data_IF_592321520096
#
_entry.id   IF_592321520096
#
_cell.length_a   1.000
_cell.length_b   1.000
_cell.length_c   1.000
_cell.angle_alpha   90.00
_cell.angle_beta   90.00
_cell.angle_gamma   90.00
#
_symmetry.space_group_name_H-M   'P 1'
#
loop_
_entity.id
_entity.type
_entity.pdbx_description
1 polymer ?
#
# COMPACT_ATOMS: atom_id res chain seq x y z
N UNK A 1 -2.16 8.32 -8.76
CA UNK A 1 -2.46 7.48 -8.86
C UNK A 1 -2.64 6.02 -7.42
N UNK A 2 -3.48 5.23 -7.28
CA UNK A 2 -2.87 4.52 -6.16
C UNK A 2 -2.82 2.91 -6.14
N UNK A 3 -3.35 3.02 -7.86
CA UNK A 3 -3.81 1.21 -8.51
C UNK A 3 -3.02 0.36 -8.77
N UNK A 4 -2.64 -0.35 -8.37
CA UNK A 4 -1.96 -1.63 -8.32
C UNK A 4 -1.97 -2.74 -8.57
N UNK A 5 -1.31 -3.62 -9.90
CA UNK A 5 -1.73 -4.49 -10.27
C UNK A 5 -1.53 -5.56 -9.63
N UNK A 6 -2.40 -7.15 -9.18
CA UNK A 6 -1.62 -7.90 -8.19
C UNK A 6 -1.07 -9.02 -9.50
N UNK A 7 0.25 -9.29 -9.38
CA UNK A 7 0.49 -10.63 -10.33
C UNK A 7 1.02 -11.79 -9.10
N UNK A 8 0.90 -12.92 -9.62
CA UNK A 8 0.90 -13.92 -9.29
C UNK A 8 2.88 -14.18 -9.22
N UNK A 9 3.87 -14.50 -8.47
CA UNK A 9 5.19 -14.17 -8.61
C UNK A 9 5.50 -15.65 -9.37
N UNK A 10 6.41 -15.86 -10.00
CA UNK A 10 6.62 -17.04 -10.66
C UNK A 10 7.43 -17.72 -9.57
N UNK A 11 7.16 -19.29 -10.19
CA UNK A 11 7.99 -20.31 -8.99
C UNK A 11 9.70 -20.31 -9.43
N UNK A 12 10.09 -20.93 -8.68
CA UNK A 12 11.14 -20.69 -8.61
C UNK A 12 12.03 -21.52 -9.50
N UNK A 13 12.02 -21.33 -11.00
CA UNK A 13 12.05 -21.78 -12.37
C UNK A 13 11.81 -21.52 -13.45
N UNK A 14 10.29 -20.80 -13.50
CA UNK A 14 9.32 -20.55 -14.40
C UNK A 14 10.01 -19.14 -15.45
N UNK A 15 11.32 -18.32 -15.47
CA UNK A 15 11.88 -17.60 -15.44
C UNK A 15 12.05 -18.09 -17.09
N UNK A 16 11.00 -17.84 -17.96
CA UNK A 16 11.44 -18.14 -19.92
C UNK A 16 12.60 -16.51 -19.63
N UNK A 17 13.63 -17.64 -20.38
CA UNK A 17 14.49 -16.29 -20.54
C UNK A 17 14.57 -15.84 -22.62
N UNK A 18 15.07 -15.24 -22.78
CA UNK A 18 14.95 -15.09 -24.05
C UNK A 18 16.28 -15.55 -24.79
N UNK A 19 16.20 -15.13 -25.93
CA UNK A 19 17.69 -15.58 -26.70
C UNK A 19 19.15 -15.16 -25.58
N UNK A 20 18.93 -13.95 -25.52
CA UNK A 20 19.96 -13.30 -25.11
C UNK A 20 19.88 -13.89 -23.45
N UNK A 21 19.20 -14.87 -22.69
CA UNK A 21 19.51 -15.13 -21.56
C UNK A 21 18.80 -14.16 -20.05
N UNK A 22 18.00 -13.41 -20.75
CA UNK A 22 17.34 -11.96 -19.84
C UNK A 22 15.87 -13.08 -19.39
N UNK A 23 15.40 -12.78 -18.24
CA UNK A 23 14.08 -12.94 -17.68
C UNK A 23 13.59 -12.76 -18.48
N UNK A 24 12.09 -12.86 -19.58
CA UNK A 24 11.46 -12.52 -20.19
C UNK A 24 10.06 -12.76 -19.39
N UNK A 25 9.16 -11.86 -18.96
CA UNK A 25 8.01 -11.72 -18.39
C UNK A 25 6.87 -12.20 -19.42
N UNK A 26 6.12 -13.39 -19.45
CA UNK A 26 5.51 -13.79 -20.38
C UNK A 26 4.42 -12.77 -20.42
N UNK A 27 3.96 -11.98 -21.84
CA UNK A 27 2.89 -11.28 -22.25
C UNK A 27 1.65 -12.21 -21.49
N UNK A 28 1.45 -13.30 -21.28
CA UNK A 28 0.46 -14.05 -20.72
C UNK A 28 0.16 -13.82 -19.26
N UNK A 29 1.24 -13.17 -18.32
CA UNK A 29 0.70 -13.06 -17.08
C UNK A 29 -0.43 -12.33 -16.83
N UNK A 30 -0.33 -11.04 -17.22
CA UNK A 30 -0.99 -10.12 -17.57
C UNK A 30 -2.65 -10.17 -17.73
N UNK A 31 -2.58 -10.97 -18.62
CA UNK A 31 -3.52 -12.21 -19.69
C UNK A 31 -4.26 -13.12 -18.90
N UNK A 32 -3.33 -13.52 -18.08
CA UNK A 32 -3.78 -14.91 -17.22
C UNK A 32 -4.76 -14.63 -16.17
N UNK A 33 -4.10 -13.21 -15.66
CA UNK A 33 -5.18 -12.79 -14.69
C UNK A 33 -6.59 -12.36 -14.56
N UNK A 34 -6.42 -11.71 -16.30
CA UNK A 34 -7.67 -10.76 -16.62
C UNK A 34 -8.94 -12.30 -17.09
N UNK A 35 -8.40 -13.14 -17.14
CA UNK A 35 -9.60 -14.72 -17.53
C UNK A 35 -9.61 -15.32 -16.43
N UNK A 36 -8.80 -15.60 -15.49
CA UNK A 36 -8.96 -16.45 -14.42
C UNK A 36 -9.13 -15.46 -12.81
N UNK A 37 -10.51 -15.62 -12.68
CA UNK A 37 -10.18 -15.22 -10.97
C UNK A 37 -9.45 -15.43 -10.34
N UNK A 38 -8.09 -15.08 -9.77
CA UNK A 38 -7.26 -15.42 -8.69
C UNK A 38 -7.64 -14.57 -7.27
N UNK A 39 -7.73 -14.95 -6.34
CA UNK A 39 -8.11 -14.79 -5.09
C UNK A 39 -6.94 -14.75 -4.06
N UNK A 40 -6.67 -13.60 -3.76
CA UNK A 40 -5.77 -13.33 -2.95
C UNK A 40 -5.63 -13.60 -1.51
N UNK A 41 -4.04 -14.74 -1.19
CA UNK A 41 -4.64 -15.75 0.20
C UNK A 41 -3.47 -15.36 0.61
N UNK A 42 -4.04 -15.88 2.06
CA UNK A 42 -2.64 -15.98 3.26
C UNK A 42 -1.72 -16.83 2.75
N UNK A 43 -0.93 -16.29 3.01
CA UNK A 43 0.44 -17.19 2.57
C UNK A 43 1.03 -16.92 1.15
N UNK A 44 0.05 -16.41 0.48
CA UNK A 44 0.41 -16.14 -1.20
C UNK A 44 1.50 -15.60 -1.39
N UNK A 45 2.62 -15.77 -2.58
CA UNK A 45 3.88 -15.03 -3.20
C UNK A 45 2.90 -14.36 -4.41
N UNK A 46 3.37 -12.66 -3.97
CA UNK A 46 2.69 -12.21 -5.31
C UNK A 46 3.28 -11.49 -5.55
N UNK A 47 3.38 -10.24 -6.58
CA UNK A 47 4.09 -8.64 -6.97
C UNK A 47 2.87 -7.87 -7.31
N UNK A 48 3.23 -6.66 -7.39
CA UNK A 48 2.19 -5.58 -7.04
C UNK A 48 3.23 -4.86 -8.04
N UNK A 49 2.55 -4.54 -9.57
CA UNK A 49 3.02 -3.49 -10.72
C UNK A 49 2.20 -2.41 -10.44
N UNK A 50 2.49 -1.38 -10.06
CA UNK A 50 1.46 0.11 -10.30
C UNK A 50 1.40 0.23 -11.91
N UNK A 51 0.25 0.48 -12.21
CA UNK A 51 -0.79 0.51 -13.01
C UNK A 51 -0.38 1.30 -13.88
N UNK A 52 -0.12 1.91 -13.80
CA UNK A 52 0.56 3.92 -14.61
C UNK A 52 1.78 3.45 -15.20
N UNK A 53 2.60 3.50 -14.12
CA UNK A 53 3.92 3.56 -14.28
C UNK A 53 4.91 2.04 -14.86
N UNK A 54 4.09 1.49 -14.81
CA UNK A 54 4.19 -0.44 -15.06
C UNK A 54 5.82 -0.91 -13.89
N UNK A 55 6.35 0.14 -13.01
CA UNK A 55 6.84 -0.41 -12.22
C UNK A 55 6.83 -0.98 -11.10
N UNK A 56 7.62 -2.26 -10.24
CA UNK A 56 7.21 -2.98 -9.66
C UNK A 56 7.13 -2.96 -8.05
N UNK A 57 6.68 -2.81 -7.07
CA UNK A 57 7.01 -2.76 -5.67
C UNK A 57 8.11 -3.33 -5.48
N UNK A 58 9.29 -2.82 -5.18
CA UNK A 58 10.47 -3.19 -5.12
C UNK A 58 11.47 -2.81 -3.83
N UNK A 59 12.22 -3.69 -3.52
CA UNK A 59 13.09 -3.46 -2.34
C UNK A 59 14.46 -4.29 -2.29
N UNK A 60 15.10 -3.96 -1.75
CA UNK A 60 17.18 -4.30 -1.83
C UNK A 60 17.87 -4.14 -0.59
N UNK A 61 18.39 -5.47 -0.25
CA UNK A 61 19.68 -5.63 1.00
C UNK A 61 20.10 -3.66 0.66
N UNK A 62 20.68 -3.69 1.76
CA UNK A 62 21.87 -2.86 1.80
C UNK A 62 21.24 -0.94 0.89
N UNK A 63 19.84 -0.71 0.28
CA UNK A 63 19.90 0.46 -0.21
C UNK A 63 18.65 1.43 1.03
N UNK A 64 19.28 2.31 1.60
CA UNK A 64 19.07 3.20 2.39
C UNK A 64 17.63 3.29 2.15
N UNK A 65 16.88 3.75 3.23
CA UNK A 65 15.59 4.78 2.92
C UNK A 65 15.97 6.21 2.66
N UNK A 66 15.02 6.72 1.45
CA UNK A 66 15.70 8.20 1.36
C UNK A 66 15.74 9.10 2.60
N UNK A 67 14.96 9.09 3.63
CA UNK A 67 14.72 10.32 5.26
C UNK A 67 15.08 9.33 6.01
N UNK A 68 14.29 8.09 6.16
CA UNK A 68 14.20 7.79 7.49
C UNK A 68 15.78 6.69 7.62
N UNK A 69 16.12 6.29 8.67
CA UNK A 69 17.02 5.81 9.57
C UNK A 69 17.31 4.23 8.87
N UNK A 70 18.79 4.10 8.50
CA UNK A 70 18.76 2.82 7.96
C UNK A 70 18.92 2.05 8.82
N UNK A 71 18.62 1.82 10.10
CA UNK A 71 18.59 0.81 10.79
C UNK A 71 17.68 0.12 11.12
N UNK A 72 17.80 -1.34 10.76
CA UNK A 72 16.65 -2.57 10.63
C UNK A 72 15.46 -1.97 9.18
N UNK A 73 16.01 -0.78 8.52
CA UNK A 73 15.16 -0.41 7.17
C UNK A 73 15.51 -0.26 5.94
N UNK A 74 15.13 -0.75 5.16
CA UNK A 74 15.24 -0.58 3.48
C UNK A 74 14.82 0.34 2.59
N UNK A 75 15.32 1.05 1.53
CA UNK A 75 14.15 1.52 0.69
C UNK A 75 13.26 0.57 0.04
N UNK A 76 11.97 0.85 -0.15
CA UNK A 76 11.13 0.38 -0.99
C UNK A 76 11.02 1.30 -2.48
N UNK A 77 11.31 1.12 -3.49
CA UNK A 77 10.81 1.87 -4.90
C UNK A 77 10.08 1.30 -5.54
N UNK A 78 9.77 1.90 -6.56
CA UNK A 78 9.03 1.51 -8.03
C UNK A 78 10.30 1.03 -8.68
N UNK A 79 10.21 0.00 -8.97
CA UNK A 79 11.59 -0.56 -10.24
C UNK A 79 10.82 -0.98 -11.42
N UNK A 80 11.80 -1.10 -12.49
CA UNK A 80 11.48 -1.79 -13.68
C UNK A 80 11.33 -0.50 -14.88
N UNK A 81 10.97 -0.97 -16.09
CA UNK A 81 11.52 -0.05 -17.02
C UNK A 81 9.91 -0.16 -18.20
N UNK A 82 9.33 0.82 -18.20
CA UNK A 82 7.72 0.84 -18.88
C UNK A 82 8.10 0.09 -20.44
N UNK A 83 9.37 0.73 -20.88
CA UNK A 83 9.71 0.42 -22.63
C UNK A 83 10.25 -1.08 -22.56
N UNK A 84 10.93 -1.72 -21.85
CA UNK A 84 11.36 -3.13 -21.98
C UNK A 84 10.16 -4.00 -20.93
N UNK A 85 10.09 -5.15 -21.86
CA UNK A 85 9.54 -6.03 -21.27
C UNK A 85 10.68 -7.07 -20.09
N UNK A 86 10.48 -6.11 -18.89
CA UNK A 86 11.26 -6.61 -17.67
C UNK A 86 10.15 -7.58 -17.05
N UNK A 87 10.66 -8.60 -16.80
CA UNK A 87 10.23 -9.43 -15.89
C UNK A 87 9.93 -9.33 -14.14
N UNK A 88 10.89 -8.77 -13.75
CA UNK A 88 11.50 -8.64 -12.64
C UNK A 88 11.87 -9.09 -11.99
N UNK A 89 12.14 -8.98 -10.49
CA UNK A 89 13.19 -10.15 -9.91
C UNK A 89 12.62 -10.73 -8.44
N UNK A 90 13.20 -11.35 -7.58
CA UNK A 90 13.06 -11.81 -6.74
C UNK A 90 12.72 -10.76 -5.53
N UNK A 91 13.48 -9.47 -5.58
CA UNK A 91 12.88 -8.63 -5.25
C UNK A 91 11.57 -8.09 -5.11
N UNK A 92 10.80 -8.23 -6.09
CA UNK A 92 9.62 -7.59 -6.34
C UNK A 92 8.57 -8.48 -5.33
N UNK A 93 8.91 -9.52 -5.03
CA UNK A 93 8.24 -10.38 -4.17
C UNK A 93 8.00 -10.49 -2.79
N UNK A 94 6.42 -10.33 -2.60
CA UNK A 94 6.51 -10.52 -1.24
C UNK A 94 5.12 -11.34 -0.85
N UNK A 95 5.21 -12.10 0.28
CA UNK A 95 4.03 -12.77 0.74
C UNK A 95 2.88 -11.67 1.68
N UNK A 96 2.09 -12.14 1.34
CA UNK A 96 0.81 -11.85 2.04
C UNK A 96 0.26 -12.63 3.47
N UNK A 97 0.44 -12.14 4.44
CA UNK A 97 0.20 -12.17 5.65
C UNK A 97 -1.21 -11.73 6.41
N UNK A 98 -2.22 -12.33 6.68
CA UNK A 98 -3.77 -12.11 6.89
C UNK A 98 -3.40 -11.46 8.62
N UNK A 99 -3.31 -10.84 8.60
CA UNK A 99 -3.59 -10.35 10.56
C UNK A 99 -4.66 -10.44 11.21
N UNK A 100 -5.60 -10.03 10.67
CA UNK A 100 -7.27 -9.80 10.84
C UNK A 100 -8.00 -9.90 9.93
N UNK A 101 -9.26 -10.71 10.19
CA UNK A 101 -10.02 -10.84 9.16
C UNK A 101 -11.83 -10.12 9.82
N UNK A 102 -12.44 -9.57 9.71
CA UNK A 102 -13.78 -8.73 10.41
C UNK A 102 -14.55 -10.23 10.33
N UNK A 103 -15.31 -10.05 10.87
CA UNK A 103 -16.35 -11.41 11.46
C UNK A 103 -17.82 -11.95 10.68
N UNK A 104 -17.70 -10.46 9.40
CA UNK A 104 -19.02 -10.91 8.12
C UNK A 104 -18.12 -11.71 7.06
N UNK A 105 -16.95 -11.50 7.15
CA UNK A 105 -16.45 -12.72 6.11
C UNK A 105 -16.76 -14.09 5.76
N UNK A 106 -17.72 -14.37 5.14
CA UNK A 106 -17.86 -15.86 5.01
C UNK A 106 -16.45 -17.01 5.68
N UNK A 107 -16.89 -17.69 6.12
CA UNK A 107 -16.11 -19.27 6.68
C UNK A 107 -15.43 -19.38 5.37
N UNK A 108 -15.73 -19.57 4.61
CA UNK A 108 -15.09 -20.24 2.84
C UNK A 108 -14.23 -19.28 2.69
N UNK A 109 -14.36 -17.82 2.79
CA UNK A 109 -12.97 -16.77 2.21
C UNK A 109 -11.76 -16.55 3.59
N UNK A 110 -12.02 -17.16 4.57
CA UNK A 110 -11.39 -16.78 5.69
C UNK A 110 -9.95 -17.17 5.32
N UNK A 111 -9.44 -18.11 4.50
CA UNK A 111 -7.94 -17.66 3.75
C UNK A 111 -7.61 -16.79 3.08
N UNK A 112 -8.91 -15.74 2.50
CA UNK A 112 -8.85 -14.59 1.33
C UNK A 112 -8.76 -13.50 1.78
N UNK A 113 -8.08 -13.04 1.27
CA UNK A 113 -8.19 -11.06 1.26
C UNK A 113 -9.36 -10.72 0.53
N UNK A 114 -10.15 -9.87 1.58
CA UNK A 114 -11.08 -9.32 1.02
C UNK A 114 -11.22 -7.57 1.24
N UNK A 115 -11.30 -6.79 0.25
CA UNK A 115 -11.63 -5.76 0.18
C UNK A 115 -12.19 -5.20 1.76
N UNK A 116 -11.92 -3.57 2.24
CA UNK A 116 -12.06 -3.30 3.19
C UNK A 116 -12.23 -4.46 4.60
N UNK A 117 -12.42 -5.54 4.86
CA UNK A 117 -12.47 -6.63 5.64
C UNK A 117 -11.47 -7.19 5.96
N UNK A 118 -10.73 -7.44 5.35
CA UNK A 118 -9.40 -7.87 5.59
C UNK A 118 -7.80 -6.91 5.90
N UNK A 119 -7.27 -6.94 7.22
CA UNK A 119 -6.51 -6.42 7.71
C UNK A 119 -4.46 -7.17 6.96
N UNK A 120 -3.83 -7.07 6.23
CA UNK A 120 -2.99 -8.10 6.30
C UNK A 120 -1.56 -7.09 6.07
N UNK A 121 -0.31 -7.84 6.22
CA UNK A 121 1.03 -7.65 6.10
C UNK A 121 1.38 -7.87 4.48
N UNK A 122 2.69 -6.90 4.18
CA UNK A 122 3.41 -7.61 2.95
C UNK A 122 4.90 -7.87 3.79
N UNK A 123 5.44 -9.06 3.56
CA UNK A 123 6.57 -9.46 3.80
C UNK A 123 7.25 -9.56 2.80
N UNK A 124 8.29 -9.10 2.88
CA UNK A 124 9.15 -8.93 1.70
C UNK A 124 10.22 -10.70 1.68
N UNK A 125 9.81 -11.72 0.44
CA UNK A 125 10.08 -12.92 0.47
C UNK A 125 11.76 -12.74 0.68
N UNK A 126 12.59 -12.30 -0.34
CA UNK A 126 13.68 -12.32 0.25
C UNK A 126 14.31 -11.64 1.58
N UNK A 127 14.18 -10.32 2.00
CA UNK A 127 14.65 -9.56 3.27
C UNK A 127 13.88 -9.94 4.16
N UNK A 128 13.07 -10.54 4.15
CA UNK A 128 12.11 -10.91 5.43
C UNK A 128 11.49 -9.89 6.22
N UNK A 129 11.53 -8.42 5.83
CA UNK A 129 11.00 -7.37 6.36
C UNK A 129 10.02 -6.73 5.73
N UNK A 130 8.62 -5.90 6.20
CA UNK A 130 7.71 -5.77 6.34
C UNK A 130 7.47 -4.60 5.85
N UNK A 131 6.58 -4.45 4.44
CA UNK A 131 6.45 -3.14 3.80
C UNK A 131 5.73 -1.90 5.31
N UNK A 132 6.10 -1.03 5.23
CA UNK A 132 6.35 -0.36 6.31
C UNK A 132 5.83 1.34 6.30
N UNK A 133 5.05 1.68 7.05
CA UNK A 133 4.81 3.38 6.42
C UNK A 133 4.58 4.19 8.10
N UNK A 134 5.11 5.36 7.95
CA UNK A 134 5.26 5.95 9.14
C UNK A 134 5.05 7.29 9.18
N UNK A 135 4.87 8.32 10.31
CA UNK A 135 5.04 9.84 10.17
C UNK A 135 6.34 10.28 9.47
N UNK A 136 6.63 9.88 8.61
CA UNK A 136 7.89 10.69 7.88
C UNK A 136 7.73 10.90 6.35
N UNK A 137 7.88 12.12 5.88
CA UNK A 137 7.16 13.02 4.47
C UNK A 137 8.34 13.13 3.83
N UNK A 138 8.18 12.81 2.66
CA UNK A 138 9.45 12.90 1.93
C UNK A 138 9.41 14.34 1.46
N UNK A 139 10.79 14.58 0.99
CA UNK A 139 11.27 15.76 0.64
C UNK A 139 10.08 16.38 -0.79
N UNK A 140 10.26 17.67 -1.17
CA UNK A 140 9.53 18.21 -2.03
C UNK A 140 9.66 17.94 -3.26
N UNK A 141 10.49 16.85 -3.56
CA UNK A 141 10.60 15.83 -4.68
C UNK A 141 10.04 15.04 -5.21
N UNK A 142 9.53 14.34 -3.94
CA UNK A 142 8.13 13.30 -3.21
C UNK A 142 7.46 13.93 -2.97
N UNK A 143 7.02 14.95 -3.06
CA UNK A 143 5.78 15.99 -3.18
C UNK A 143 4.65 16.11 -1.33
N UNK A 144 6.04 15.53 -0.46
CA UNK A 144 5.72 15.65 0.85
C UNK A 144 4.47 14.41 1.23
N UNK A 145 4.73 13.56 0.47
CA UNK A 145 3.54 12.25 0.74
C UNK A 145 4.95 11.44 1.88
N UNK A 146 4.40 10.45 2.41
CA UNK A 146 4.56 9.88 3.45
C UNK A 146 5.31 8.77 3.17
N UNK A 147 6.67 8.27 3.61
CA UNK A 147 7.86 7.30 3.20
C UNK A 147 7.52 6.46 3.25
N UNK A 148 7.59 4.94 2.18
CA UNK A 148 7.21 4.19 2.84
C UNK A 148 8.93 3.17 2.88
N UNK A 149 8.90 1.89 3.57
CA UNK A 149 9.98 1.50 3.74
C UNK A 149 9.94 -0.07 3.95
N UNK A 150 10.85 -1.19 4.01
CA UNK A 150 10.84 -2.14 4.50
C UNK A 150 11.72 -2.57 5.72
N UNK A 151 10.55 -2.61 6.65
CA UNK A 151 11.23 -2.44 7.99
C UNK A 151 11.36 -3.92 8.89
N UNK A 152 12.62 -4.45 9.36
CA UNK A 152 12.66 -5.54 9.79
C UNK A 152 12.20 -5.84 11.21
N UNK A 153 12.08 -4.81 11.65
CA UNK A 153 11.46 -4.75 13.29
C UNK A 153 10.49 -4.08 12.94
N UNK A 154 9.32 -3.98 12.59
CA UNK A 154 8.07 -2.94 12.24
C UNK A 154 7.02 -2.82 13.42
N UNK A 155 6.36 -1.82 14.31
CA UNK A 155 5.57 -1.69 14.36
C UNK A 155 4.31 -2.25 14.39
N UNK A 156 3.75 -2.91 14.30
CA UNK A 156 2.54 -3.38 14.31
C UNK A 156 1.37 -2.45 13.59
N UNK A 157 1.03 -1.38 13.78
CA UNK A 157 -0.14 -0.32 13.44
C UNK A 157 0.50 -0.24 11.90
N UNK A 158 1.93 0.17 12.19
CA UNK A 158 2.64 0.59 10.51
C UNK A 158 2.76 -0.10 9.80
N UNK A 159 2.79 -1.58 9.49
CA UNK A 159 2.80 -2.59 9.02
C UNK A 159 1.58 -3.20 8.27
N UNK A 160 0.35 -2.69 8.81
CA UNK A 160 -1.26 -2.92 8.35
C UNK A 160 -1.69 -2.17 7.37
N UNK A 161 -2.02 -3.53 6.57
CA UNK A 161 -2.72 -2.39 5.26
C UNK A 161 -4.14 -3.26 4.78
N UNK A 162 -4.63 -2.63 4.13
CA UNK A 162 -5.96 -3.32 3.65
C UNK A 162 -6.41 -2.96 2.31
N UNK A 163 -7.26 -3.08 1.54
CA UNK A 163 -7.29 -3.10 0.22
C UNK A 163 -9.01 -2.28 0.25
N UNK A 164 -8.99 -0.93 0.28
CA UNK A 164 -9.90 -0.71 -0.67
C UNK A 164 -11.08 -0.59 -1.33
N UNK A 165 -10.96 -0.55 -2.28
CA UNK A 165 -11.25 -1.11 -3.65
C UNK A 165 -10.68 -1.89 -4.70
N UNK A 166 -11.51 -3.17 -5.17
CA UNK A 166 -10.75 -4.23 -6.35
C UNK A 166 -11.34 -4.05 -7.39
N UNK A 167 -11.31 -4.62 -8.49
CA UNK A 167 -11.83 -4.08 -9.63
C UNK A 167 -11.30 -5.87 -10.29
N UNK A 168 -12.21 -6.22 -11.53
CA UNK A 168 -11.63 -7.32 -11.97
C UNK A 168 -12.64 -7.53 -12.97
N UNK A 169 -12.41 -7.79 -14.47
CA UNK A 169 -13.03 -7.49 -15.94
C UNK A 169 -14.30 -8.86 -15.69
N UNK A 170 -13.90 -9.72 -15.63
CA UNK A 170 -14.54 -11.19 -15.14
C UNK A 170 -15.72 -10.77 -13.85
N UNK A 171 -14.71 -10.35 -12.87
CA UNK A 171 -15.95 -10.25 -11.88
C UNK A 171 -16.78 -8.82 -11.78
N UNK A 172 -16.97 -8.05 -12.97
CA UNK A 172 -17.78 -7.03 -12.88
C UNK A 172 -18.75 -7.47 -13.70
N UNK A 173 -18.83 -8.93 -14.67
CA UNK A 173 -20.03 -9.15 -15.49
C UNK A 173 -20.52 -9.75 -14.66
N UNK A 174 -20.17 -10.54 -13.50
CA UNK A 174 -21.28 -11.41 -12.67
C UNK A 174 -22.21 -10.97 -11.77
N UNK A 175 -23.05 -11.23 -11.83
CA UNK A 175 -24.20 -10.57 -11.55
C UNK A 175 -24.33 -11.06 -9.93
N UNK A 176 -23.54 -12.61 -9.79
CA UNK A 176 -23.40 -13.44 -8.84
C UNK A 176 -22.35 -13.13 -8.21
N UNK A 177 -21.13 -12.15 -8.40
CA UNK A 177 -19.72 -11.72 -7.58
C UNK A 177 -20.69 -11.17 -6.48
N UNK A 178 -19.81 -11.64 -5.37
CA UNK A 178 -19.99 -10.92 -3.96
C UNK A 178 -19.53 -9.70 -3.54
N UNK A 179 -20.27 -7.90 -3.95
CA UNK A 179 -19.66 -6.68 -3.52
C UNK A 179 -19.66 -6.41 -2.72
N UNK A 180 -18.74 -5.68 -1.77
CA UNK A 180 -18.48 -5.23 -0.23
C UNK A 180 -19.42 -4.15 -0.80
N UNK A 181 -20.43 -3.67 0.29
CA UNK A 181 -21.63 -2.98 0.36
C UNK A 181 -20.44 -1.36 1.33
N UNK A 182 -20.48 -0.63 0.90
CA UNK A 182 -19.90 0.78 1.60
C UNK A 182 -20.81 1.07 2.40
N UNK A 183 -20.47 0.81 3.54
CA UNK A 183 -21.57 1.80 4.76
C UNK A 183 -21.30 3.36 4.54
N UNK A 184 -21.95 4.22 4.15
CA UNK A 184 -22.04 5.65 4.18
C UNK A 184 -22.09 6.26 5.36
N UNK A 185 -21.10 6.71 6.05
CA UNK A 185 -21.37 7.68 7.46
C UNK A 185 -22.64 8.31 7.68
N UNK A 186 -23.32 8.04 8.59
CA UNK A 186 -24.34 9.36 8.82
C UNK A 186 -24.05 10.97 8.94
N UNK A 187 -24.77 11.64 8.94
CA UNK A 187 -24.76 12.99 8.74
C UNK A 187 -23.61 13.10 10.79
N UNK A 188 -23.93 12.79 11.61
CA UNK A 188 -23.82 12.80 12.58
C UNK A 188 -22.52 11.97 13.20
N UNK A 189 -22.35 10.56 12.34
CA UNK A 189 -21.30 9.65 12.25
C UNK A 189 -19.94 11.05 11.60
N UNK A 190 -19.90 11.09 10.39
CA UNK A 190 -19.19 12.48 9.25
C UNK A 190 -18.96 13.68 9.92
N UNK A 191 -19.68 14.26 10.54
CA UNK A 191 -19.32 15.49 11.57
C UNK A 191 -18.78 14.99 13.02
N UNK A 192 -19.32 14.51 13.73
CA UNK A 192 -18.02 13.81 14.74
C UNK A 192 -16.79 13.49 14.46
N UNK A 193 -16.81 12.81 13.17
CA UNK A 193 -15.13 12.54 12.87
C UNK A 193 -14.41 13.59 12.28
N UNK A 194 -15.20 14.24 11.58
CA UNK A 194 -14.40 15.48 10.65
C UNK A 194 -14.15 16.48 12.17
N UNK A 195 -14.93 16.50 12.68
CA UNK A 195 -14.23 17.54 14.20
C UNK A 195 -13.22 17.10 14.83
N UNK A 196 -13.40 15.54 15.32
CA UNK A 196 -12.23 14.85 15.49
C UNK A 196 -10.95 15.10 14.76
N UNK A 197 -10.74 15.12 13.78
CA UNK A 197 -9.69 14.82 12.47
C UNK A 197 -9.67 16.61 12.91
N UNK A 198 -10.08 17.61 12.59
CA UNK A 198 -9.71 19.13 12.37
C UNK A 198 -9.02 19.26 13.81
N UNK A 199 -9.48 18.80 15.17
CA UNK A 199 -8.63 19.11 16.46
C UNK A 199 -7.89 18.46 16.50
N UNK A 200 -7.51 17.40 16.13
CA UNK A 200 -6.17 16.30 15.89
C UNK A 200 -5.11 16.95 14.92
N UNK A 201 -5.18 17.39 14.17
CA UNK A 201 -4.71 18.39 12.98
C UNK A 201 -4.36 19.73 14.06
N UNK A 202 -5.21 20.52 13.94
CA UNK A 202 -5.23 21.61 14.46
C UNK A 202 -4.04 21.35 16.42
N UNK A 203 -4.56 20.57 16.85
CA UNK A 203 -3.41 20.27 18.14
C UNK A 203 -2.03 19.93 18.00
N UNK A 204 -1.43 19.65 16.81
CA UNK A 204 -0.26 19.05 16.38
C UNK A 204 0.55 20.78 16.03
N UNK A 205 -0.24 21.53 15.30
CA UNK A 205 0.29 22.97 15.00
C UNK A 205 0.75 23.63 16.28
N UNK A 206 1.84 23.41 16.99
CA UNK A 206 2.63 23.60 17.67
C UNK A 206 3.61 25.02 17.15
N UNK A 207 3.56 25.27 16.38
CA UNK A 207 5.09 26.25 15.81
C UNK A 207 4.56 27.45 16.07
N UNK A 208 5.21 28.30 16.48
CA UNK A 208 4.88 29.77 16.72
C UNK A 208 4.78 30.34 15.19
N UNK A 209 3.28 31.21 15.02
CA UNK A 209 3.62 31.96 13.99
C UNK A 209 3.74 33.37 14.28
N UNK A 210 4.50 34.33 13.27
CA UNK A 210 4.71 35.87 13.38
C UNK A 210 3.20 36.14 14.15
N UNK A 211 2.51 36.40 13.32
CA UNK A 211 0.89 37.01 13.46
C UNK A 211 0.22 35.87 14.40
N UNK A 212 0.86 35.12 15.08
CA UNK A 212 -0.37 34.11 15.98
C UNK A 212 -1.15 34.92 16.90
N UNK A 213 -2.62 34.79 17.44
CA UNK A 213 -2.72 35.28 18.68
C UNK A 213 -3.23 34.47 19.06
N UNK A 214 -3.44 34.71 20.53
CA UNK A 214 -3.91 33.97 21.57
C UNK A 214 -5.44 34.34 21.92
N UNK A 215 -6.35 33.21 22.04
CA UNK A 215 -7.70 33.63 23.27
C UNK A 215 -7.70 34.84 24.02
N UNK A 216 -6.87 34.32 24.84
CA UNK A 216 -6.69 35.75 25.69
C UNK A 216 -6.42 37.01 24.98
N UNK A 217 -6.18 37.32 24.13
CA UNK A 217 -5.88 38.81 23.49
C UNK A 217 -6.89 39.09 22.85
N UNK A 218 -7.64 38.27 22.20
CA UNK A 218 -9.11 38.90 21.43
C UNK A 218 -9.82 39.83 22.11
N UNK A 219 -10.54 39.57 23.34
CA UNK A 219 -11.00 40.70 23.54
C UNK A 219 -10.46 42.36 23.90
N UNK A 220 -8.91 42.10 24.02
CA UNK A 220 -8.83 43.16 24.28
C UNK A 220 -7.85 43.77 23.04
N UNK A 221 -8.35 42.99 21.65
CA UNK A 221 -7.80 43.56 20.49
C UNK A 221 -6.29 43.77 20.65
N UNK A 222 -5.32 43.14 21.33
CA UNK A 222 -4.23 43.35 21.14
C UNK A 222 -3.19 42.62 20.49
N UNK A 223 -3.85 42.12 19.44
CA UNK A 223 -3.16 41.72 18.39
C UNK A 223 -4.22 41.35 17.06
N UNK A 224 -4.75 42.13 16.19
CA UNK A 224 -5.98 42.32 14.91
C UNK A 224 -4.33 41.65 13.97
N UNK A 225 -5.12 41.38 12.95
CA UNK A 225 -4.84 41.75 11.67
C UNK A 225 -5.54 42.73 11.08
#
# INVERSE_FOLDING_TARGET
>A
NNEWIVLKAPRDNEFAKDANGHAVAPDDEVSRFEHNVTHLADGMRIRLMHEQTRVRLHSHSNHRPPVSESDYQNEVSGYGFPDIQFGGDVNDDWFVEIERQEHHVPSRASDRVVALHTVFRLRHAQLGCYLYSHEVALPDWGFGQQEVTCNGSPTLPNSLWYIETNTHPVLEQDPKAWRVNYVLPTFWQKLIELNTAMWNVNKRLTDHHVYESRPSQWPLLRRGI
#
